data_IF_927663333169
#
_entry.id   IF_927663333169
#
_cell.length_a   1.000
_cell.length_b   1.000
_cell.length_c   1.000
_cell.angle_alpha   90.00
_cell.angle_beta   90.00
_cell.angle_gamma   90.00
#
_symmetry.space_group_name_H-M   'P 1'
#
loop_
_entity.id
_entity.type
_entity.pdbx_description
1 polymer ?
#
# COMPACT_ATOMS: atom_id res chain seq x y z
N UNK A 1 2.05 33.70 11.16
CA UNK A 1 1.17 32.05 10.33
C UNK A 1 1.59 32.17 9.44
N UNK A 2 2.34 30.91 9.10
CA UNK A 2 2.41 30.34 7.79
C UNK A 2 1.29 29.26 7.72
N UNK A 3 0.56 29.20 6.27
CA UNK A 3 -0.19 28.78 5.77
C UNK A 3 -0.08 27.15 5.46
N UNK A 4 -1.04 26.38 5.64
CA UNK A 4 -0.13 24.82 5.72
C UNK A 4 0.59 24.75 3.89
N UNK A 5 2.14 24.45 4.46
CA UNK A 5 2.48 24.16 3.62
C UNK A 5 2.19 23.06 2.38
N UNK A 6 1.77 23.49 1.55
CA UNK A 6 1.25 22.64 0.41
C UNK A 6 1.98 21.16 0.22
N UNK A 7 1.42 20.18 0.20
CA UNK A 7 1.90 19.23 0.23
C UNK A 7 2.73 18.51 -0.70
N UNK A 8 4.29 18.08 -0.78
CA UNK A 8 4.72 17.83 -2.19
C UNK A 8 4.27 16.21 -2.92
N UNK A 9 3.75 16.28 -4.18
CA UNK A 9 3.26 15.08 -4.80
C UNK A 9 4.11 14.36 -5.02
N UNK A 10 4.28 13.03 -4.54
CA UNK A 10 5.52 12.23 -5.00
C UNK A 10 5.39 11.23 -5.95
N UNK A 11 4.01 10.77 -5.89
CA UNK A 11 2.52 9.78 -6.65
C UNK A 11 1.54 10.38 -7.37
N UNK A 12 1.06 10.19 -8.58
CA UNK A 12 -0.05 10.63 -8.97
C UNK A 12 -0.35 9.47 -10.05
N UNK A 13 -1.78 8.99 -9.48
CA UNK A 13 -2.19 8.14 -10.84
C UNK A 13 -3.49 8.46 -11.04
N UNK A 14 -3.60 8.66 -12.14
CA UNK A 14 -4.89 9.22 -12.94
C UNK A 14 -5.50 8.31 -14.09
N UNK A 15 -6.52 8.14 -13.79
CA UNK A 15 -7.92 7.09 -14.81
C UNK A 15 -7.05 5.61 -15.13
N UNK A 16 -6.17 5.07 -14.06
CA UNK A 16 -5.63 3.96 -14.12
C UNK A 16 -6.24 3.03 -14.22
N UNK A 17 -6.09 2.02 -15.73
CA UNK A 17 -7.38 1.05 -15.83
C UNK A 17 -5.65 -0.26 -16.08
N UNK A 18 -6.28 -1.61 -15.63
CA UNK A 18 -5.41 -3.00 -15.69
C UNK A 18 -6.49 -4.04 -16.35
N UNK A 19 -6.35 -4.50 -17.54
CA UNK A 19 -6.68 -5.48 -18.06
C UNK A 19 -6.29 -6.57 -18.23
N UNK A 20 -6.57 -7.38 -17.53
CA UNK A 20 -5.53 -9.38 -17.63
C UNK A 20 -6.83 -9.73 -18.82
N UNK A 21 -5.78 -10.48 -19.33
CA UNK A 21 -6.35 -11.31 -20.42
C UNK A 21 -6.49 -10.33 -21.93
N UNK A 22 -7.55 -11.44 -23.00
CA UNK A 22 -7.93 -10.95 -24.23
C UNK A 22 -9.16 -11.14 -24.88
N UNK A 23 -10.14 -10.19 -25.39
CA UNK A 23 -10.99 -10.65 -25.60
C UNK A 23 -12.31 -10.85 -25.00
N UNK A 24 -13.17 -12.32 -25.04
CA UNK A 24 -13.95 -12.56 -23.86
C UNK A 24 -13.84 -13.07 -22.54
N UNK A 25 -12.11 -13.19 -22.35
CA UNK A 25 -11.74 -13.64 -20.99
C UNK A 25 -10.95 -12.57 -20.75
N UNK A 26 -11.21 -10.99 -21.15
CA UNK A 26 -10.73 -9.77 -20.45
C UNK A 26 -11.53 -9.37 -19.17
N UNK A 27 -10.67 -9.11 -18.18
CA UNK A 27 -11.20 -9.29 -17.10
C UNK A 27 -10.79 -7.87 -16.44
N UNK A 28 -11.09 -6.67 -15.91
CA UNK A 28 -10.71 -5.38 -15.69
C UNK A 28 -10.05 -5.60 -13.72
N UNK A 29 -8.89 -5.82 -13.77
CA UNK A 29 -8.67 -5.70 -12.45
C UNK A 29 -8.37 -4.11 -11.64
N UNK A 30 -8.70 -3.33 -12.63
CA UNK A 30 -8.44 -1.97 -12.23
C UNK A 30 -9.09 -1.71 -12.66
N UNK A 31 -10.13 -0.22 -12.60
CA UNK A 31 -10.99 0.77 -13.45
C UNK A 31 -11.02 1.84 -12.75
N UNK A 32 -10.93 2.78 -13.84
CA UNK A 32 -10.61 4.86 -13.77
C UNK A 32 -10.15 4.84 -11.93
N UNK A 33 -9.25 3.63 -11.91
CA UNK A 33 -8.30 4.73 -10.18
C UNK A 33 -7.93 5.88 -10.54
N UNK A 34 -8.12 7.00 -9.45
CA UNK A 34 -7.53 8.06 -9.32
C UNK A 34 -7.44 8.43 -7.92
N UNK A 35 -6.00 8.74 -7.30
CA UNK A 35 -5.62 8.88 -6.21
C UNK A 35 -4.34 9.80 -6.19
N UNK A 36 -3.68 10.50 -5.32
CA UNK A 36 -2.02 11.18 -5.18
C UNK A 36 -1.78 10.54 -3.89
N UNK A 37 -0.43 10.57 -3.72
CA UNK A 37 0.53 10.29 -2.53
C UNK A 37 1.63 11.18 -2.30
N UNK A 38 1.28 11.67 -1.39
CA UNK A 38 2.00 12.93 -0.77
C UNK A 38 3.65 12.24 -0.20
N UNK A 39 4.69 13.01 -0.39
CA UNK A 39 5.99 12.95 -0.03
C UNK A 39 5.90 12.71 1.68
N UNK A 40 6.63 11.64 2.07
CA UNK A 40 6.68 11.19 3.54
C UNK A 40 5.62 10.65 4.06
N UNK A 41 4.37 10.71 3.70
CA UNK A 41 2.91 10.27 4.29
C UNK A 41 3.16 8.10 3.88
N UNK A 42 2.36 7.83 4.81
CA UNK A 42 1.96 6.48 4.20
C UNK A 42 0.18 6.54 3.77
N UNK A 43 0.11 6.21 2.72
CA UNK A 43 -0.99 5.55 2.62
C UNK A 43 -1.69 4.25 2.04
N UNK A 44 -2.29 4.43 2.65
CA UNK A 44 -3.49 2.87 2.65
C UNK A 44 -4.10 2.69 1.65
N UNK A 45 -3.95 1.32 1.15
CA UNK A 45 -4.85 1.16 0.28
C UNK A 45 -5.59 -0.33 0.64
N UNK A 46 -6.79 -0.42 1.17
CA UNK A 46 -7.77 -1.75 1.77
C UNK A 46 -8.68 -2.12 0.96
N UNK A 47 -9.25 -3.06 1.19
CA UNK A 47 -10.29 -3.87 0.38
C UNK A 47 -9.84 -5.43 0.37
N UNK A 48 -11.24 -6.24 -0.35
CA UNK A 48 -11.04 -7.93 0.06
C UNK A 48 -9.93 -8.27 -0.46
N UNK A 49 -9.79 -9.71 -0.64
CA UNK A 49 -9.06 -9.93 -1.66
C UNK A 49 -9.67 -10.77 -2.82
N UNK A 50 -8.85 -10.45 -3.92
CA UNK A 50 -8.79 -9.49 -5.21
C UNK A 50 -9.36 -8.81 -5.96
N UNK A 51 -9.59 -7.56 -5.27
CA UNK A 51 -9.77 -6.34 -4.86
C UNK A 51 -9.06 -5.36 -6.33
N UNK A 52 -7.81 -5.41 -6.37
CA UNK A 52 -6.78 -5.00 -7.47
C UNK A 52 -5.32 -4.29 -6.49
N UNK A 53 -5.71 -4.45 -5.06
CA UNK A 53 -4.50 -3.78 -4.78
C UNK A 53 -3.04 -4.22 -4.87
N UNK A 54 -2.98 -5.41 -4.84
CA UNK A 54 -1.68 -5.83 -5.49
C UNK A 54 -1.65 -4.92 -7.19
N UNK A 55 -2.28 -5.43 -7.63
CA UNK A 55 -2.63 -5.26 -9.11
C UNK A 55 -2.07 -3.47 -9.18
N UNK A 56 -2.94 -2.91 -8.43
CA UNK A 56 -1.78 -1.20 -8.53
C UNK A 56 -0.45 -0.84 -7.87
N UNK A 57 -0.03 -1.85 -6.85
CA UNK A 57 1.21 -2.21 -6.34
C UNK A 57 2.42 -2.42 -7.49
N UNK A 58 1.70 -3.60 -8.36
CA UNK A 58 2.73 -3.73 -8.89
C UNK A 58 2.86 -3.73 -10.58
N UNK A 59 1.51 -2.55 -10.90
CA UNK A 59 1.67 -1.55 -11.62
C UNK A 59 2.64 -0.25 -11.83
N UNK A 60 2.52 0.24 -10.61
CA UNK A 60 3.74 1.35 -9.82
C UNK A 60 4.94 1.06 -10.10
N UNK A 61 5.46 -0.28 -9.52
CA UNK A 61 6.71 -1.05 -9.84
C UNK A 61 7.02 -1.22 -11.36
N UNK A 62 5.97 -1.17 -12.85
CA UNK A 62 6.40 -1.15 -13.86
C UNK A 62 6.01 -3.12 -14.06
N UNK A 63 5.88 -4.34 -12.75
CA UNK A 63 5.74 -4.98 -12.60
C UNK A 63 4.34 -5.81 -14.09
N UNK A 64 3.79 -5.13 -14.04
CA UNK A 64 2.22 -4.85 -14.83
C UNK A 64 2.52 -3.83 -15.37
N UNK A 65 2.05 -4.02 -17.13
CA UNK A 65 1.79 -3.41 -17.46
C UNK A 65 0.15 -2.66 -17.73
N UNK A 66 0.08 -1.31 -17.94
CA UNK A 66 -1.30 -0.58 -17.58
C UNK A 66 -2.24 -0.80 -19.42
N UNK A 67 -3.28 -0.92 -18.74
CA UNK A 67 -4.44 -0.67 -20.31
C UNK A 67 -4.71 0.63 -20.88
N UNK A 68 -4.87 1.11 -19.44
CA UNK A 68 -5.25 3.05 -19.44
C UNK A 68 -4.88 3.89 -18.76
N UNK A 69 -4.76 5.12 -18.68
CA UNK A 69 -4.36 5.63 -17.74
C UNK A 69 -2.84 5.91 -17.44
N UNK A 70 -2.63 6.86 -16.48
CA UNK A 70 -1.24 7.69 -16.36
C UNK A 70 -0.77 7.30 -14.73
N UNK A 71 0.07 6.89 -14.60
CA UNK A 71 0.92 6.76 -13.62
C UNK A 71 2.30 7.94 -13.74
N UNK A 72 2.11 8.53 -12.66
CA UNK A 72 3.20 10.25 -12.57
C UNK A 72 3.89 9.81 -11.05
N UNK A 73 5.28 9.75 -11.17
CA UNK A 73 6.54 9.75 -10.11
C UNK A 73 7.41 10.83 -9.88
N UNK A 74 6.73 11.95 -8.91
CA UNK A 74 7.45 13.72 -8.87
C UNK A 74 7.22 14.02 -9.89
N UNK A 75 5.68 13.88 -11.02
CA UNK A 75 5.48 14.74 -12.43
C UNK A 75 5.93 14.02 -13.43
N UNK A 76 6.58 13.30 -13.24
CA UNK A 76 7.23 12.31 -14.45
C UNK A 76 6.62 10.84 -14.52
N UNK A 77 5.69 11.04 -16.09
CA UNK A 77 5.60 9.72 -16.13
C UNK A 77 5.79 8.12 -16.11
N UNK A 78 5.73 7.04 -15.68
CA UNK A 78 6.28 6.32 -15.10
C UNK A 78 5.73 4.70 -16.01
N UNK A 79 4.71 4.73 -16.68
CA UNK A 79 4.21 3.80 -17.04
C UNK A 79 3.89 3.73 -18.56
N UNK A 80 3.91 2.69 -18.86
CA UNK A 80 4.75 2.57 -20.62
C UNK A 80 6.02 2.22 -21.24
N UNK A 81 6.20 3.14 -22.28
CA UNK A 81 7.68 2.96 -22.31
C UNK A 81 8.66 4.07 -22.03
N UNK A 82 9.46 4.01 -21.49
CA UNK A 82 10.50 5.17 -20.67
C UNK A 82 11.58 4.81 -21.12
N UNK A 83 12.67 5.98 -20.70
CA UNK A 83 14.18 5.82 -21.30
C UNK A 83 14.76 5.36 -20.07
N UNK A 84 16.02 4.53 -20.74
CA UNK A 84 17.08 3.25 -19.35
C UNK A 84 17.65 4.46 -18.45
N UNK A 85 17.64 5.47 -18.47
CA UNK A 85 18.30 6.56 -17.51
C UNK A 85 16.75 6.54 -16.43
N UNK A 86 15.54 6.80 -16.56
CA UNK A 86 14.37 6.88 -15.93
C UNK A 86 14.38 5.46 -15.30
N UNK A 87 14.19 4.29 -15.69
CA UNK A 87 14.04 2.74 -15.35
C UNK A 87 14.99 3.00 -14.36
N UNK A 88 16.48 3.32 -14.32
CA UNK A 88 17.47 2.72 -13.57
C UNK A 88 16.90 3.85 -12.24
N UNK A 89 16.78 4.99 -12.61
CA UNK A 89 16.67 5.93 -10.95
C UNK A 89 15.33 5.29 -10.49
N UNK A 90 14.07 4.98 -11.54
CA UNK A 90 12.64 4.43 -10.35
C UNK A 90 13.20 3.17 -10.19
N UNK A 91 13.93 2.11 -10.02
CA UNK A 91 14.36 0.61 -9.43
C UNK A 91 15.38 0.78 -8.06
N UNK A 92 16.26 2.38 -8.59
CA UNK A 92 16.63 2.52 -6.79
C UNK A 92 15.40 3.21 -6.12
N UNK A 93 14.63 4.40 -6.54
CA UNK A 93 13.75 5.37 -5.69
C UNK A 93 12.36 4.54 -5.59
N UNK A 94 11.93 3.30 -5.92
CA UNK A 94 10.92 2.60 -5.58
C UNK A 94 11.20 1.29 -5.44
N UNK A 95 10.86 0.92 -4.21
CA UNK A 95 11.30 -0.41 -3.70
C UNK A 95 9.86 -1.60 -3.52
N UNK A 96 9.83 -2.50 -3.36
CA UNK A 96 8.93 -3.66 -2.91
C UNK A 96 9.04 -4.14 -1.57
N UNK A 97 8.25 -4.19 -0.63
CA UNK A 97 8.03 -5.27 0.70
C UNK A 97 7.40 -6.34 -0.07
N UNK A 98 7.34 -7.46 -0.04
CA UNK A 98 6.58 -8.83 -0.43
C UNK A 98 5.14 -9.48 0.68
N UNK A 99 4.56 -9.92 0.07
CA UNK A 99 3.13 -10.38 1.52
C UNK A 99 3.71 -11.37 2.07
N UNK A 100 4.58 -12.29 0.76
CA UNK A 100 5.35 -13.59 1.94
C UNK A 100 6.47 -13.41 1.61
N UNK A 101 7.38 -13.39 2.94
CA UNK A 101 8.33 -13.34 3.09
C UNK A 101 9.31 -14.59 2.55
N UNK A 102 8.79 -15.74 2.32
CA UNK A 102 9.28 -17.50 2.35
C UNK A 102 9.24 -17.66 0.74
N UNK A 103 8.28 -16.71 -0.10
CA UNK A 103 8.22 -16.57 -1.72
C UNK A 103 9.52 -15.82 -2.22
N UNK A 104 9.57 -14.86 -1.49
CA UNK A 104 10.38 -13.79 -1.63
C UNK A 104 11.74 -13.80 -1.26
N UNK A 105 12.26 -14.61 -1.02
CA UNK A 105 13.78 -14.64 0.00
C UNK A 105 14.37 -16.22 -0.98
N UNK A 106 15.15 -15.77 -1.33
CA UNK A 106 16.08 -17.11 -1.82
C UNK A 106 16.33 -17.97 -0.91
N UNK A 107 16.61 -19.12 -0.46
CA UNK A 107 16.54 -20.36 0.53
C UNK A 107 17.72 -20.78 0.26
N UNK A 108 18.41 -20.21 -0.87
CA UNK A 108 20.14 -21.15 -1.00
C UNK A 108 20.96 -19.81 -1.55
N UNK A 109 20.49 -18.59 -0.87
CA UNK A 109 21.47 -17.37 -0.62
C UNK A 109 21.97 -17.34 0.77
N UNK A 110 22.92 -16.63 1.13
CA UNK A 110 23.26 -16.13 2.46
C UNK A 110 22.40 -15.02 2.95
N UNK A 111 21.92 -14.17 3.31
CA UNK A 111 21.16 -13.44 4.21
C UNK A 111 21.62 -11.79 3.37
N UNK A 112 23.45 -12.04 3.89
CA UNK A 112 24.11 -11.37 3.07
C UNK A 112 24.23 -10.69 1.43
N UNK A 113 24.23 -11.42 0.79
CA UNK A 113 23.58 -11.44 -0.96
C UNK A 113 22.59 -10.88 -0.83
N UNK A 114 21.08 -11.58 -0.18
CA UNK A 114 19.97 -11.14 -0.82
C UNK A 114 19.81 -9.95 -0.11
N UNK A 115 20.16 -9.37 1.07
CA UNK A 115 19.93 -7.98 1.31
C UNK A 115 21.19 -7.04 0.28
N UNK A 116 22.67 -7.20 0.08
CA UNK A 116 23.22 -6.61 -0.49
C UNK A 116 22.94 -7.04 -2.16
N UNK A 117 22.40 -7.53 -2.62
CA UNK A 117 21.79 -7.68 -4.12
C UNK A 117 21.62 -6.39 -5.04
N UNK A 118 20.83 -5.49 -4.38
CA UNK A 118 20.11 -4.33 -5.09
C UNK A 118 21.39 -3.42 -5.15
N UNK A 119 22.32 -3.49 -4.50
CA UNK A 119 23.72 -2.29 -4.34
C UNK A 119 24.37 -2.63 -5.75
N UNK A 120 24.38 -3.96 -5.92
CA UNK A 120 25.11 -4.45 -7.45
C UNK A 120 24.79 -3.49 -8.43
N UNK A 121 23.20 -3.51 -8.44
CA UNK A 121 23.37 -2.76 -9.85
C UNK A 121 22.65 -0.61 -9.92
N UNK A 122 22.64 -1.06 -8.14
CA UNK A 122 22.26 0.83 -8.30
C UNK A 122 23.63 1.54 -7.73
N UNK A 123 24.59 0.80 -6.92
CA UNK A 123 25.84 1.38 -6.39
C UNK A 123 27.01 0.24 -6.58
N UNK A 124 27.10 0.11 -8.03
CA UNK A 124 28.77 -0.31 -8.44
C UNK A 124 30.03 0.46 -8.21
N UNK A 125 29.71 1.59 -7.66
CA UNK A 125 31.27 1.71 -7.13
C UNK A 125 31.40 1.32 -5.81
N UNK A 126 30.57 1.17 -4.86
CA UNK A 126 30.83 0.57 -4.00
C UNK A 126 32.09 -0.41 -3.80
N UNK A 127 33.10 -0.61 -3.38
CA UNK A 127 33.89 -1.67 -2.94
C UNK A 127 33.14 -3.13 -2.11
N UNK A 128 33.54 -4.30 -1.96
CA UNK A 128 33.10 -5.46 -1.43
C UNK A 128 33.23 -5.02 -0.06
N UNK A 129 33.61 -4.19 0.82
CA UNK A 129 33.80 -3.59 2.02
C UNK A 129 32.67 -2.65 2.61
N UNK A 130 32.62 -1.93 1.41
CA UNK A 130 31.53 -0.92 1.72
C UNK A 130 30.14 -1.49 1.70
N UNK A 131 30.20 -2.55 0.41
CA UNK A 131 28.84 -3.31 0.66
C UNK A 131 28.73 -4.07 1.79
N UNK A 132 29.43 -5.20 2.17
CA UNK A 132 29.42 -5.77 3.56
C UNK A 132 29.06 -4.92 4.80
N UNK A 133 29.50 -3.26 4.62
CA UNK A 133 28.77 -2.30 6.02
C UNK A 133 27.59 -1.62 5.88
N UNK A 134 27.23 -1.90 4.43
CA UNK A 134 25.79 -1.64 4.36
C UNK A 134 24.87 -2.63 4.56
N UNK A 135 25.29 -3.85 4.24
CA UNK A 135 24.46 -4.86 4.77
C UNK A 135 24.14 -4.91 6.20
N UNK A 136 25.75 -4.89 7.24
CA UNK A 136 25.63 -4.68 8.53
C UNK A 136 24.65 -3.86 9.13
N UNK A 137 24.46 -2.51 8.43
CA UNK A 137 23.93 -1.82 8.68
C UNK A 137 22.40 -2.05 8.71
N UNK A 138 21.92 -1.52 7.32
CA UNK A 138 20.50 -2.51 6.99
C UNK A 138 20.13 -3.44 8.13
N UNK A 139 21.06 -4.77 8.31
CA UNK A 139 20.44 -5.79 9.31
C UNK A 139 20.15 -4.94 10.55
N UNK A 140 21.14 -3.83 11.08
CA UNK A 140 20.97 -3.29 12.50
C UNK A 140 19.54 -2.77 12.28
N UNK A 141 19.62 -2.05 11.37
CA UNK A 141 18.08 -0.65 11.45
C UNK A 141 16.75 -1.99 11.25
N UNK A 142 16.85 -3.03 11.18
CA UNK A 142 15.61 -3.83 11.10
C UNK A 142 15.70 -4.82 12.58
N UNK A 143 16.60 -4.28 13.46
CA UNK A 143 16.82 -4.98 14.00
C UNK A 143 17.72 -6.41 14.38
N UNK A 144 18.13 -6.90 13.83
CA UNK A 144 18.26 -7.58 13.46
C UNK A 144 20.19 -7.38 13.46
N UNK A 145 20.50 -8.96 14.14
CA UNK A 145 22.31 -9.07 14.28
C UNK A 145 22.83 -8.85 13.26
N UNK A 146 24.15 -8.06 13.39
CA UNK A 146 25.18 -8.58 11.94
C UNK A 146 25.87 -9.63 11.52
N UNK A 147 25.72 -10.61 12.87
CA UNK A 147 26.27 -11.53 12.42
C UNK A 147 25.65 -12.65 11.71
N UNK A 148 24.06 -12.28 11.54
CA UNK A 148 22.52 -13.38 10.98
C UNK A 148 23.22 -12.84 9.39
N UNK A 149 24.05 -12.04 8.98
CA UNK A 149 24.36 -12.26 7.11
C UNK A 149 25.07 -13.39 6.72
N UNK A 150 26.06 -13.86 7.19
CA UNK A 150 26.42 -15.37 7.09
C UNK A 150 25.10 -16.65 7.23
N UNK A 151 23.92 -16.39 7.13
CA UNK A 151 23.26 -17.37 7.58
C UNK A 151 22.18 -17.62 6.47
N UNK A 152 21.27 -18.87 5.99
CA UNK A 152 20.30 -18.50 5.62
C UNK A 152 19.20 -18.59 5.89
N UNK A 153 18.11 -17.94 5.09
CA UNK A 153 16.73 -17.49 5.30
C UNK A 153 15.81 -18.84 6.11
N UNK A 154 16.22 -20.23 5.70
CA UNK A 154 15.69 -21.29 6.81
C UNK A 154 15.58 -21.49 7.88
N UNK A 155 16.57 -20.84 8.30
CA UNK A 155 17.14 -20.35 9.74
C UNK A 155 16.73 -19.45 10.85
N UNK A 156 15.45 -18.93 10.47
CA UNK A 156 14.81 -17.54 10.98
C UNK A 156 14.02 -18.04 10.66
N UNK A 157 13.27 -17.19 11.85
CA UNK A 157 11.72 -17.13 12.35
C UNK A 157 10.74 -16.54 11.02
N UNK A 158 9.37 -16.74 10.73
CA UNK A 158 8.77 -15.89 9.43
C UNK A 158 8.79 -14.05 10.06
N UNK A 159 8.77 -14.12 11.09
CA UNK A 159 9.03 -12.41 11.62
C UNK A 159 10.21 -11.86 11.33
N UNK A 160 11.35 -12.91 11.23
CA UNK A 160 12.90 -12.48 11.25
C UNK A 160 13.17 -11.95 9.50
N UNK A 161 12.85 -13.24 8.77
CA UNK A 161 12.54 -13.63 7.35
C UNK A 161 11.58 -12.43 6.98
N UNK A 162 10.62 -11.61 7.36
CA UNK A 162 9.96 -10.07 7.14
C UNK A 162 11.06 -8.62 7.49
N UNK A 163 11.51 -9.11 7.73
CA UNK A 163 12.88 -7.91 8.33
C UNK A 163 13.92 -8.35 7.69
N UNK A 164 14.47 -9.35 7.30
CA UNK A 164 15.59 -9.31 6.08
C UNK A 164 14.75 -8.78 4.26
N UNK A 165 13.46 -9.46 4.26
CA UNK A 165 13.08 -8.77 3.39
C UNK A 165 12.84 -7.30 3.25
N UNK A 166 12.27 -6.70 4.71
CA UNK A 166 12.70 -5.14 4.81
C UNK A 166 14.04 -4.53 4.81
N UNK A 167 14.69 -5.16 5.18
CA UNK A 167 16.03 -4.67 5.22
C UNK A 167 16.34 -4.62 3.63
N UNK A 168 16.31 -5.87 2.54
CA UNK A 168 16.69 -5.45 0.95
C UNK A 168 15.89 -4.38 0.29
N UNK A 169 14.75 -4.18 0.98
CA UNK A 169 14.30 -2.77 0.31
C UNK A 169 15.22 -1.52 0.70
N UNK A 170 15.26 -1.04 1.87
CA UNK A 170 16.21 -0.25 2.63
C UNK A 170 17.29 -0.07 2.24
N UNK A 171 18.04 -0.98 1.27
CA UNK A 171 19.55 -0.96 1.69
C UNK A 171 20.14 -0.15 0.19
N UNK A 172 18.88 -0.21 -1.02
CA UNK A 172 19.10 1.30 -1.61
C UNK A 172 19.20 2.36 -1.38
N UNK A 173 18.29 2.64 -0.56
CA UNK A 173 17.71 4.56 0.44
C UNK A 173 16.49 4.81 -0.52
N UNK A 174 15.43 3.52 -0.53
CA UNK A 174 14.21 4.08 -1.77
C UNK A 174 13.77 5.47 -0.87
N UNK A 175 12.76 6.40 -1.58
CA UNK A 175 11.98 7.48 -1.39
C UNK A 175 10.17 6.78 -1.32
N UNK A 176 10.06 5.72 -2.13
CA UNK A 176 9.02 5.35 -1.88
C UNK A 176 8.61 3.59 -2.01
N UNK A 177 8.19 2.96 -1.26
CA UNK A 177 7.71 1.68 -0.58
C UNK A 177 7.17 1.12 -0.64
N UNK A 178 6.17 0.21 -1.81
CA UNK A 178 5.25 -0.45 -1.98
C UNK A 178 5.13 -1.60 -0.96
N UNK A 179 4.33 -1.85 0.31
CA UNK A 179 4.25 -2.70 1.47
C UNK A 179 3.19 -3.10 0.89
N UNK A 180 3.15 -4.67 0.33
CA UNK A 180 2.14 -5.54 -0.17
C UNK A 180 2.16 -6.31 0.93
N UNK A 181 0.91 -6.35 1.57
CA UNK A 181 0.46 -6.98 2.99
C UNK A 181 1.49 -7.39 3.24
N UNK A 182 2.39 -6.89 3.92
CA UNK A 182 3.79 -7.06 4.71
C UNK A 182 3.90 -7.68 6.17
N UNK A 183 2.37 -7.93 6.66
CA UNK A 183 2.34 -8.46 7.82
C UNK A 183 1.23 -9.47 8.09
N UNK A 184 0.48 -10.09 6.80
CA UNK A 184 -0.63 -11.28 6.56
C UNK A 184 -0.15 -12.01 7.62
N UNK A 185 1.01 -12.73 6.93
CA UNK A 185 1.79 -14.32 7.18
C UNK A 185 2.42 -13.98 8.86
N UNK A 186 2.18 -13.19 9.01
CA UNK A 186 2.78 -12.86 10.58
C UNK A 186 1.57 -13.36 11.81
N UNK A 187 2.07 -13.93 13.19
CA UNK A 187 1.84 -13.82 14.41
C UNK A 187 1.28 -12.11 14.82
N UNK A 188 0.24 -12.24 15.54
CA UNK A 188 -0.26 -11.33 16.22
C UNK A 188 1.16 -9.73 16.77
N UNK A 189 1.64 -10.62 18.10
CA UNK A 189 2.51 -9.53 18.27
C UNK A 189 4.06 -9.35 17.09
N UNK A 190 4.58 -10.25 16.18
CA UNK A 190 5.24 -9.81 15.69
C UNK A 190 4.74 -8.78 14.38
N UNK A 191 3.48 -9.43 14.15
CA UNK A 191 2.51 -7.52 13.64
C UNK A 191 2.88 -6.31 14.02
N UNK A 192 2.79 -6.09 15.47
CA UNK A 192 2.80 -5.03 16.15
C UNK A 192 4.74 -4.43 15.86
N UNK A 193 5.43 -5.31 16.04
CA UNK A 193 6.34 -4.93 16.11
C UNK A 193 7.19 -4.52 14.89
N UNK A 194 6.76 -5.36 13.58
CA UNK A 194 6.96 -4.86 11.75
C UNK A 194 6.45 -3.72 11.71
N UNK A 195 4.95 -3.69 11.98
CA UNK A 195 4.37 -1.80 12.07
C UNK A 195 5.00 -0.72 12.51
N UNK A 196 5.06 -0.71 13.84
CA UNK A 196 6.57 -0.10 15.12
C UNK A 196 7.95 0.14 13.66
N UNK A 197 8.09 -0.67 13.12
CA UNK A 197 9.60 -0.68 12.48
C UNK A 197 9.27 0.16 11.56
N UNK A 198 7.99 -0.12 10.35
CA UNK A 198 7.64 0.56 9.35
C UNK A 198 7.68 2.21 9.67
N UNK A 199 7.00 2.36 10.80
CA UNK A 199 6.14 3.92 10.92
C UNK A 199 7.85 4.66 11.86
N UNK A 200 8.60 3.59 12.41
CA UNK A 200 9.92 4.80 12.87
C UNK A 200 10.79 4.94 11.77
N UNK A 201 11.05 4.08 10.52
CA UNK A 201 11.51 4.28 9.62
C UNK A 201 11.06 5.32 8.63
N UNK A 202 9.30 5.42 8.64
CA UNK A 202 9.15 6.57 8.00
C UNK A 202 9.05 7.86 8.45
N UNK A 203 8.99 8.02 9.82
CA UNK A 203 9.39 9.10 10.73
C UNK A 203 10.99 9.55 10.27
N UNK A 204 12.30 8.78 10.78
CA UNK A 204 13.09 8.97 10.35
C UNK A 204 14.24 8.92 9.16
N UNK A 205 13.45 8.58 8.33
CA UNK A 205 14.60 8.48 6.62
C UNK A 205 13.41 9.31 5.97
N UNK A 206 12.10 9.32 6.26
CA UNK A 206 10.55 10.63 5.44
C UNK A 206 10.67 9.44 4.11
N UNK A 207 10.33 8.33 4.58
CA UNK A 207 9.93 7.13 3.60
C UNK A 207 8.67 7.50 3.06
N UNK A 208 8.21 7.77 1.74
CA UNK A 208 6.71 6.99 1.07
C UNK A 208 6.40 6.09 1.48
N UNK A 209 4.95 5.54 1.28
CA UNK A 209 4.35 3.98 1.59
C UNK A 209 2.90 4.48 1.28
N UNK A 210 2.86 3.30 0.06
CA UNK A 210 2.16 2.80 -0.42
C UNK A 210 1.77 1.58 0.33
N UNK A 211 1.15 2.04 1.76
CA UNK A 211 0.39 0.45 2.34
C UNK A 211 -0.52 -0.53 2.01
N UNK A 212 -0.60 -1.68 1.51
CA UNK A 212 -1.68 -2.32 0.71
C UNK A 212 -1.88 -3.23 1.82
N UNK A 213 -3.18 -3.20 2.78
CA UNK A 213 -3.56 -4.90 3.50
C UNK A 213 -5.24 -4.29 3.13
N UNK A 214 -5.55 -6.01 3.49
CA UNK A 214 -7.37 -6.13 3.80
C UNK A 214 -7.84 -6.14 5.40
N UNK A 215 -7.25 -5.13 5.91
CA UNK A 215 -7.22 -4.85 7.81
C UNK A 215 -7.51 -3.45 7.70
N UNK A 216 -8.54 -3.02 8.15
CA UNK A 216 -9.19 -1.64 8.11
C UNK A 216 -8.25 -1.18 9.46
N UNK A 217 -8.22 -1.99 10.57
CA UNK A 217 -7.89 -0.86 11.73
C UNK A 217 -6.21 -1.13 11.88
N UNK A 218 -5.68 -2.08 11.27
CA UNK A 218 -3.90 -1.95 10.81
C UNK A 218 -3.54 -0.76 10.15
N UNK A 219 -4.61 -0.21 9.03
CA UNK A 219 -5.07 1.16 8.50
C UNK A 219 -5.00 1.67 8.97
N UNK A 220 -5.99 1.91 9.88
CA UNK A 220 -5.97 3.14 10.85
C UNK A 220 -4.71 3.32 11.77
N UNK A 221 -3.87 2.45 11.99
CA UNK A 221 -2.67 2.44 12.96
C UNK A 221 -1.71 3.31 12.47
N UNK A 222 -1.56 2.59 11.25
CA UNK A 222 -0.56 2.86 9.80
C UNK A 222 -0.32 4.32 9.24
N UNK A 223 -1.69 4.02 8.78
CA UNK A 223 -1.74 5.48 7.41
C UNK A 223 -2.27 6.65 8.07
N UNK A 224 -1.83 7.65 6.99
CA UNK A 224 -2.13 9.54 7.42
C UNK A 224 -3.72 9.43 6.52
N UNK A 225 -3.31 8.85 5.73
CA UNK A 225 -4.57 8.85 4.33
C UNK A 225 -5.41 7.12 4.15
N UNK A 226 -6.70 7.01 3.95
CA UNK A 226 -7.06 5.52 3.36
C UNK A 226 -7.30 5.37 2.04
N UNK A 227 -7.84 5.09 1.16
CA UNK A 227 -8.25 4.69 -0.30
C UNK A 227 -8.79 3.24 0.02
N UNK A 228 -10.23 2.92 -0.20
CA UNK A 228 -10.95 1.74 0.27
C UNK A 228 -11.33 0.97 -1.46
N UNK A 229 -10.80 0.23 -1.99
CA UNK A 229 -11.13 0.09 -3.22
C UNK A 229 -11.86 -1.64 -3.18
N UNK A 230 -12.93 -1.56 -4.39
CA UNK A 230 -13.71 -2.90 -4.39
C UNK A 230 -14.02 -3.34 -5.54
N UNK A 231 -13.58 -4.21 -5.91
CA UNK A 231 -13.84 -4.74 -8.09
C UNK A 231 -13.53 -4.09 -8.66
N UNK A 232 -12.10 -3.48 -8.47
CA UNK A 232 -11.18 -2.32 -9.25
C UNK A 232 -11.12 -0.97 -8.95
N UNK A 233 -12.64 -0.57 -8.98
CA UNK A 233 -13.07 0.99 -7.96
C UNK A 233 -12.44 1.14 -6.45
N UNK A 234 -11.25 2.50 -7.01
CA UNK A 234 -11.64 2.98 -5.67
C UNK A 234 -13.08 3.77 -4.91
N UNK A 235 -13.78 3.64 -3.92
CA UNK A 235 -14.92 3.64 -3.41
C UNK A 235 -14.79 5.07 -2.78
N UNK A 236 -14.06 5.02 -1.74
CA UNK A 236 -13.83 6.11 -0.99
C UNK A 236 -12.25 6.40 0.02
N UNK A 237 -12.04 7.80 -0.07
CA UNK A 237 -10.58 7.93 0.39
C UNK A 237 -10.51 9.24 0.76
N UNK A 238 -10.35 9.04 2.51
CA UNK A 238 -9.94 9.99 3.20
C UNK A 238 -8.55 10.21 4.16
N UNK A 239 -8.66 10.70 5.80
CA UNK A 239 -7.55 10.80 6.14
C UNK A 239 -7.83 9.00 6.97
N UNK A 240 -6.87 8.58 7.33
CA UNK A 240 -7.36 7.42 8.42
C UNK A 240 -8.16 7.45 9.43
N UNK A 241 -8.15 8.51 10.29
CA UNK A 241 -9.32 8.88 11.23
C UNK A 241 -10.56 9.26 10.49
N UNK A 242 -10.78 10.08 10.08
CA UNK A 242 -11.58 10.41 8.91
C UNK A 242 -13.03 9.29 8.98
N UNK A 243 -12.04 8.44 8.16
CA UNK A 243 -12.46 7.24 7.16
C UNK A 243 -13.21 6.71 8.57
N UNK A 244 -12.42 5.80 9.38
CA UNK A 244 -12.93 5.42 10.41
C UNK A 244 -14.21 5.72 11.31
N UNK A 245 -14.26 6.98 11.55
CA UNK A 245 -15.18 7.66 12.51
C UNK A 245 -16.26 8.38 11.67
N UNK A 246 -16.25 8.59 10.05
CA UNK A 246 -17.28 8.48 9.71
C UNK A 246 -17.10 8.05 8.10
N UNK A 247 -17.19 6.73 8.07
CA UNK A 247 -17.55 6.27 6.84
C UNK A 247 -18.73 6.83 6.07
N UNK A 248 -18.34 6.91 5.09
CA UNK A 248 -19.75 7.34 3.94
C UNK A 248 -20.11 6.14 2.88
N UNK A 249 -18.99 5.41 2.45
CA UNK A 249 -19.82 4.42 1.65
C UNK A 249 -19.91 3.60 2.36
N UNK A 250 -21.26 2.61 1.46
CA UNK A 250 -21.85 1.25 2.55
C UNK A 250 -20.64 0.53 2.51
N UNK A 251 -19.85 0.11 1.63
CA UNK A 251 -19.03 -0.84 1.31
C UNK A 251 -17.98 -0.37 2.63
N UNK A 252 -17.55 0.42 2.84
CA UNK A 252 -16.69 1.21 3.92
C UNK A 252 -17.04 1.25 5.46
N UNK A 253 -18.67 1.20 5.11
CA UNK A 253 -19.59 0.79 6.94
C UNK A 253 -19.36 -1.03 6.54
N UNK A 254 -19.62 -1.65 5.67
CA UNK A 254 -19.27 -2.47 5.89
C UNK A 254 -18.21 -3.96 6.64
N UNK A 255 -17.21 -3.44 5.81
CA UNK A 255 -15.76 -3.35 6.24
C UNK A 255 -15.28 -3.20 7.47
N UNK A 256 -15.59 -1.96 8.32
CA UNK A 256 -15.19 -1.47 9.64
C UNK A 256 -16.50 -2.11 10.64
N UNK A 257 -17.57 -2.66 10.29
CA UNK A 257 -18.57 -3.67 10.63
C UNK A 257 -18.10 -4.86 10.81
N UNK A 258 -17.10 -5.86 10.42
CA UNK A 258 -16.36 -7.16 10.50
C UNK A 258 -15.07 -6.79 11.00
N UNK A 259 -14.77 -5.64 11.69
CA UNK A 259 -13.56 -5.25 12.69
C UNK A 259 -13.90 -5.93 13.93
N UNK A 260 -13.35 -7.01 14.66
CA UNK A 260 -14.00 -7.21 16.02
C UNK A 260 -13.33 -6.62 16.78
N UNK A 261 -14.68 -6.64 17.77
CA UNK A 261 -14.24 -5.26 18.82
C UNK A 261 -13.50 -6.30 20.48
N UNK A 262 -12.55 -5.58 21.09
CA UNK A 262 -11.96 -6.09 22.09
C UNK A 262 -12.75 -6.25 22.84
N UNK A 263 -14.20 -5.97 22.97
CA UNK A 263 -14.90 -6.38 24.62
C UNK A 263 -16.05 -7.52 23.61
N UNK A 264 -15.96 -8.77 24.08
CA UNK A 264 -16.58 -10.31 24.02
C UNK A 264 -18.31 -9.87 24.28
N UNK A 265 -18.55 -8.73 25.04
CA UNK A 265 -19.75 -8.62 24.97
C UNK A 265 -20.32 -7.85 24.04
N UNK A 266 -19.93 -6.91 23.92
CA UNK A 266 -20.21 -5.77 22.62
C UNK A 266 -19.98 -6.46 20.71
N UNK A 267 -19.08 -7.63 21.15
CA UNK A 267 -18.92 -8.02 20.00
C UNK A 267 -20.12 -9.19 20.06
N UNK A 268 -20.94 -9.74 20.45
CA UNK A 268 -22.10 -10.50 20.57
C UNK A 268 -23.38 -9.68 19.87
N UNK A 269 -23.73 -8.53 20.60
CA UNK A 269 -24.42 -7.68 20.11
C UNK A 269 -24.15 -6.60 18.73
N UNK A 270 -22.81 -7.01 18.15
CA UNK A 270 -22.53 -6.75 16.82
C UNK A 270 -23.45 -6.60 15.59
N UNK A 271 -23.84 -6.10 15.16
CA UNK A 271 -24.38 -5.71 13.47
C UNK A 271 -23.32 -6.40 12.57
N UNK A 272 -23.33 -7.38 11.71
CA UNK A 272 -22.44 -7.03 10.66
C UNK A 272 -23.30 -6.55 9.60
N UNK A 273 -22.58 -5.57 8.84
CA UNK A 273 -23.56 -5.13 8.12
C UNK A 273 -22.97 -5.79 6.73
N UNK A 274 -23.71 -6.59 5.63
CA UNK A 274 -23.32 -6.86 4.21
C UNK A 274 -23.67 -5.91 3.15
N UNK A 275 -22.65 -5.21 2.61
CA UNK A 275 -22.50 -4.58 1.35
C UNK A 275 -23.15 -5.61 0.16
N UNK A 276 -24.08 -5.29 -0.38
CA UNK A 276 -24.54 -5.56 -1.83
C UNK A 276 -24.19 -4.74 -2.94
N UNK A 277 -23.74 -5.11 -4.13
CA UNK A 277 -23.72 -4.05 -5.10
C UNK A 277 -24.42 -3.82 -5.41
N UNK A 278 -25.68 -4.46 -5.79
CA UNK A 278 -26.73 -4.16 -7.00
C UNK A 278 -27.98 -2.88 -5.99
N UNK A 279 -27.59 -2.85 -4.60
CA UNK A 279 -27.71 -1.21 -3.86
C UNK A 279 -27.39 -0.22 -4.95
N UNK A 280 -26.77 -0.40 -6.05
CA UNK A 280 -25.91 0.75 -6.98
C UNK A 280 -26.34 0.53 -8.25
N UNK A 281 -27.65 1.49 -9.08
CA UNK A 281 -27.94 1.39 -9.76
C UNK A 281 -27.11 2.70 -10.92
N UNK A 282 -25.68 2.07 -11.30
CA UNK A 282 -25.16 3.00 -12.12
C UNK A 282 -25.48 3.25 -13.65
N UNK A 283 -26.29 1.61 -13.90
CA UNK A 283 -26.80 1.90 -15.05
C UNK A 283 -27.88 2.94 -15.87
N UNK A 284 -28.43 3.66 -14.61
CA UNK A 284 -29.19 5.03 -14.83
C UNK A 284 -28.41 6.45 -14.77
N UNK A 285 -27.52 6.13 -14.10
CA UNK A 285 -26.93 7.25 -13.69
C UNK A 285 -25.37 6.94 -13.12
N UNK A 286 -23.93 7.69 -14.05
CA UNK A 286 -23.06 7.03 -13.59
C UNK A 286 -22.75 7.76 -12.60
N UNK A 287 -21.48 6.91 -11.43
CA UNK A 287 -21.21 7.28 -10.39
C UNK A 287 -19.78 8.51 -10.46
N UNK A 288 -19.82 9.41 -9.89
CA UNK A 288 -18.78 10.67 -9.81
C UNK A 288 -17.98 10.73 -8.30
N UNK A 289 -17.00 11.06 -8.23
CA UNK A 289 -15.89 11.24 -7.15
C UNK A 289 -16.09 12.67 -6.94
N UNK A 290 -16.78 12.70 -5.76
CA UNK A 290 -16.81 13.68 -5.35
C UNK A 290 -16.48 13.53 -4.06
N UNK A 291 -15.88 14.91 -3.22
CA UNK A 291 -15.75 15.68 -1.99
C UNK A 291 -16.88 16.12 -1.13
N UNK A 292 -17.00 14.93 -0.24
CA UNK A 292 -18.30 15.50 0.44
C UNK A 292 -17.98 16.54 1.81
N UNK A 293 -16.66 16.13 2.73
CA UNK A 293 -16.08 16.75 3.48
C UNK A 293 -14.84 17.15 3.34
N UNK A 294 -14.23 17.52 3.88
CA UNK A 294 -12.73 18.55 3.76
C UNK A 294 -11.89 16.86 3.61
N UNK A 295 -11.29 16.80 2.76
CA UNK A 295 -10.37 15.77 2.59
C UNK A 295 -11.15 14.55 2.53
N UNK A 296 -12.40 14.29 1.92
CA UNK A 296 -12.88 13.44 2.04
C UNK A 296 -13.63 12.86 0.86
N UNK A 297 -13.02 12.17 -0.06
CA UNK A 297 -13.68 12.00 -1.07
C UNK A 297 -14.31 10.46 -1.77
N UNK A 298 -15.78 10.23 -2.02
CA UNK A 298 -16.62 9.40 -2.07
C UNK A 298 -16.80 9.34 -3.50
N UNK A 299 -16.85 8.28 -3.84
CA UNK A 299 -17.41 7.80 -5.30
C UNK A 299 -19.38 7.52 -5.37
N UNK A 300 -20.05 8.17 -5.78
CA UNK A 300 -21.58 7.82 -5.74
C UNK A 300 -22.36 8.95 -7.10
N UNK A 301 -23.37 8.41 -7.22
CA UNK A 301 -24.85 8.48 -7.98
C UNK A 301 -25.29 10.03 -7.48
N UNK A 302 -25.87 11.23 -8.41
CA UNK A 302 -26.55 12.08 -7.77
C UNK A 302 -27.89 11.47 -6.86
N UNK A 303 -28.14 10.71 -7.06
CA UNK A 303 -29.71 10.16 -6.28
C UNK A 303 -28.67 9.04 -5.27
N UNK A 304 -27.60 9.01 -4.70
CA UNK A 304 -27.43 8.29 -3.46
C UNK A 304 -26.99 9.58 -2.71
N UNK A 305 -26.68 10.75 -3.16
CA UNK A 305 -26.08 11.74 -2.49
C UNK A 305 -27.26 12.02 -1.38
N UNK A 306 -28.17 12.44 -1.84
CA UNK A 306 -29.34 12.62 -1.01
C UNK A 306 -29.97 11.84 0.03
N UNK A 307 -29.24 10.66 -0.30
CA UNK A 307 -29.81 9.95 0.43
C UNK A 307 -29.18 9.73 2.20
N UNK A 308 -27.29 9.62 1.43
CA UNK A 308 -26.35 9.22 2.19
C UNK A 308 -26.48 10.66 3.29
N UNK A 309 -26.76 11.97 2.70
CA UNK A 309 -26.55 13.38 3.64
C UNK A 309 -27.46 13.21 4.28
N UNK A 310 -28.96 12.80 3.80
CA UNK A 310 -29.92 12.33 5.36
C UNK A 310 -30.16 11.81 5.88
N UNK A 311 -28.74 10.32 5.81
CA UNK A 311 -28.92 9.48 6.93
C UNK A 311 -27.70 10.18 7.93
N UNK A 312 -26.70 11.15 7.81
CA UNK A 312 -25.70 11.47 8.59
C UNK A 312 -26.68 12.78 9.41
N UNK A 313 -27.59 13.26 9.17
CA UNK A 313 -27.96 14.51 9.82
C UNK A 313 -29.32 13.61 11.05
N UNK A 314 -29.54 12.19 10.63
CA UNK A 314 -30.07 11.73 11.44
C UNK A 314 -29.02 10.64 12.61
N UNK A 315 -28.20 11.17 12.59
CA UNK A 315 -27.32 10.24 13.23
C UNK A 315 -26.31 10.74 14.22
#
# INVERSE_FOLDING_TARGET
MTGPAEKEVLLEVKDLNITYGTGRRAYDAVQQANFVIYKGETFGLVGESGSGKTTIGRAILRILPTSGGEILYKGQKINGRISRALDKQLTKEIQMIFQDPQSSLNERAKVSYIVGEGLQNVRPDLTPAQREEKVRQALLDVGLLPEFASRFPHEFSGGQRQRIGIARALIVEPEFIVADEPISALDMSIRAQVLNLLRHLQKERGITYLFIAHDLSVMRYISDRIAVIHRGRILELADAEELVTHPLHPYTRSLLSAIPMPDPRREREKTLLIYDPAIHDYSAEAPQWRQLRPRHWVLYSESEAAQWISQEERS
#
